data_IF_515514266758
#
_entry.id   IF_515514266758
#
_cell.length_a   1.000
_cell.length_b   1.000
_cell.length_c   1.000
_cell.angle_alpha   90.00
_cell.angle_beta   90.00
_cell.angle_gamma   90.00
#
_symmetry.space_group_name_H-M   'P 1'
#
loop_
_entity.id
_entity.type
_entity.pdbx_description
1 polymer ?
#
# COMPACT_ATOMS: atom_id res chain seq x y z
N UNK A 1 -2.52 -32.42 -1.49
CA UNK A 1 -2.59 -31.80 -2.87
C UNK A 1 -2.87 -30.49 -3.04
N UNK A 2 -2.11 -30.28 -4.24
CA UNK A 2 -2.15 -28.71 -4.39
C UNK A 2 -2.98 -28.30 -5.38
N UNK A 3 -4.07 -27.35 -4.91
CA UNK A 3 -5.22 -26.62 -5.72
C UNK A 3 -4.31 -25.98 -6.60
N UNK A 4 -4.76 -26.51 -8.03
CA UNK A 4 -4.03 -25.31 -9.07
C UNK A 4 -5.11 -24.18 -8.84
N UNK A 5 -5.00 -23.19 -8.23
CA UNK A 5 -5.90 -21.99 -8.74
C UNK A 5 -5.91 -22.17 -10.32
N UNK A 6 -7.15 -21.34 -10.50
CA UNK A 6 -7.16 -21.14 -12.39
C UNK A 6 -6.62 -19.97 -12.20
N UNK A 7 -5.42 -19.72 -13.56
CA UNK A 7 -4.89 -19.37 -13.77
C UNK A 7 -5.51 -18.49 -15.02
N UNK A 8 -6.94 -18.47 -14.89
CA UNK A 8 -7.85 -17.12 -15.62
C UNK A 8 -7.77 -15.48 -14.25
N UNK A 9 -7.70 -14.44 -15.32
CA UNK A 9 -7.55 -13.03 -14.79
C UNK A 9 -9.61 -13.32 -14.28
N UNK A 10 -9.26 -13.63 -12.91
CA UNK A 10 -10.43 -13.35 -12.17
C UNK A 10 -11.28 -11.64 -12.18
N UNK A 11 -11.96 -10.97 -12.61
CA UNK A 11 -12.83 -9.41 -12.57
C UNK A 11 -12.57 -9.39 -10.78
N UNK A 12 -12.40 -8.69 -10.47
CA UNK A 12 -12.82 -7.97 -8.91
C UNK A 12 -14.08 -7.58 -8.87
N UNK A 13 -15.01 -7.87 -8.07
CA UNK A 13 -16.61 -8.24 -8.32
C UNK A 13 -16.42 -6.50 -7.33
N UNK A 14 -17.92 -5.95 -7.73
CA UNK A 14 -17.95 -4.35 -7.12
C UNK A 14 -17.58 -4.80 -5.63
N UNK A 15 -18.23 -5.33 -4.60
CA UNK A 15 -18.04 -5.23 -3.59
C UNK A 15 -16.42 -5.13 -2.83
N UNK A 16 -15.82 -6.43 -3.44
CA UNK A 16 -14.70 -6.22 -3.20
C UNK A 16 -13.54 -5.14 -3.51
N UNK A 17 -13.53 -4.78 -4.79
CA UNK A 17 -13.54 -3.76 -5.30
C UNK A 17 -13.33 -2.27 -3.88
N UNK A 18 -15.06 -1.79 -3.72
CA UNK A 18 -15.21 -1.05 -2.83
C UNK A 18 -14.40 -0.85 -1.31
N UNK A 19 -14.89 -2.24 -1.00
CA UNK A 19 -13.90 -2.39 0.03
C UNK A 19 -12.52 -2.12 -0.04
N UNK A 20 -11.60 -2.53 -0.89
CA UNK A 20 -10.20 -2.10 -1.05
C UNK A 20 -9.90 -0.51 -0.78
N UNK A 21 -10.99 0.10 -1.94
CA UNK A 21 -10.76 1.69 -1.87
C UNK A 21 -11.16 2.11 -0.63
N UNK A 22 -12.43 1.62 -0.03
CA UNK A 22 -12.51 2.07 1.57
C UNK A 22 -11.38 1.91 2.05
N UNK A 23 -10.70 1.00 2.40
CA UNK A 23 -9.36 0.39 3.46
C UNK A 23 -8.40 1.79 2.97
N UNK A 24 -8.07 1.36 1.78
CA UNK A 24 -6.86 2.27 1.05
C UNK A 24 -6.97 3.52 1.15
N UNK A 25 -8.29 4.34 1.35
CA UNK A 25 -8.83 5.90 2.04
C UNK A 25 -8.80 5.58 3.41
N UNK A 26 -8.82 5.05 4.53
CA UNK A 26 -8.81 5.22 5.83
C UNK A 26 -7.51 4.82 5.81
N UNK A 27 -6.54 3.82 4.97
CA UNK A 27 -5.33 4.14 5.53
C UNK A 27 -4.08 5.50 5.63
N UNK A 28 -4.75 6.18 4.14
CA UNK A 28 -4.02 7.25 4.29
C UNK A 28 -4.93 8.46 4.65
N UNK A 29 -5.77 8.53 5.27
CA UNK A 29 -6.70 9.21 5.94
C UNK A 29 -6.26 8.84 7.50
N UNK A 30 -5.99 7.96 8.21
CA UNK A 30 -5.04 7.78 9.03
C UNK A 30 -3.69 8.15 9.24
N UNK A 31 -2.79 7.96 7.77
CA UNK A 31 -1.84 8.63 8.01
C UNK A 31 -1.79 9.95 8.18
N UNK A 32 -2.85 10.86 7.83
CA UNK A 32 -2.86 12.29 7.57
C UNK A 32 -2.94 12.76 8.97
N UNK A 33 -4.43 12.02 9.66
CA UNK A 33 -5.17 13.05 10.67
C UNK A 33 -3.88 12.21 11.89
N UNK A 34 -3.37 11.05 11.94
CA UNK A 34 -2.56 10.80 12.91
C UNK A 34 -1.15 10.20 12.53
N UNK A 35 -0.10 10.95 12.23
CA UNK A 35 0.85 10.43 11.40
C UNK A 35 2.02 9.35 12.36
N UNK A 36 2.09 8.12 12.05
CA UNK A 36 2.78 7.61 12.56
C UNK A 36 3.78 6.14 11.90
N UNK A 37 4.94 5.77 12.67
CA UNK A 37 5.25 4.44 11.52
C UNK A 37 4.01 3.11 11.09
N UNK A 38 3.24 3.07 11.84
CA UNK A 38 2.12 1.80 11.79
C UNK A 38 1.31 2.39 11.00
N UNK A 39 0.87 3.63 10.58
CA UNK A 39 0.09 4.44 9.80
C UNK A 39 0.58 4.42 8.28
N UNK A 40 1.97 4.71 8.62
CA UNK A 40 2.96 4.93 7.64
C UNK A 40 3.06 3.40 6.92
N UNK A 41 3.06 2.23 7.58
CA UNK A 41 3.39 1.49 7.22
C UNK A 41 2.21 0.74 6.34
N UNK A 42 1.32 0.31 7.05
CA UNK A 42 0.05 -0.01 6.35
C UNK A 42 -0.46 0.84 5.53
N UNK A 43 -0.32 1.79 5.08
CA UNK A 43 0.11 2.63 3.86
C UNK A 43 0.62 1.90 2.47
N UNK A 44 1.86 1.90 2.77
CA UNK A 44 2.95 1.45 1.76
C UNK A 44 2.78 -0.18 1.92
N UNK A 45 2.49 -0.90 2.67
CA UNK A 45 1.99 -2.07 2.25
C UNK A 45 1.06 -2.17 1.26
N UNK A 46 -0.20 -1.52 1.38
CA UNK A 46 -0.80 -1.36 0.41
C UNK A 46 -0.99 -0.75 -0.63
N UNK A 47 0.22 0.41 -0.75
CA UNK A 47 0.25 0.47 -2.29
C UNK A 47 1.88 -0.48 -2.96
N UNK A 48 2.33 -1.27 -2.27
CA UNK A 48 3.50 -2.14 -2.18
C UNK A 48 2.40 -3.06 -3.15
N UNK A 49 1.26 -3.56 -2.49
CA UNK A 49 0.57 -4.64 -2.89
C UNK A 49 -0.63 -4.47 -4.24
N UNK A 50 -0.53 -3.48 -4.62
CA UNK A 50 -0.91 -2.75 -5.56
C UNK A 50 -0.36 -2.64 -6.98
N UNK A 51 0.92 -2.14 -6.96
CA UNK A 51 2.24 -2.04 -7.65
C UNK A 51 2.38 -3.62 -7.80
N UNK A 52 2.43 -4.29 -6.86
CA UNK A 52 2.76 -6.32 -7.20
C UNK A 52 1.97 -6.70 -8.03
N UNK A 53 0.88 -6.27 -7.88
CA UNK A 53 -0.81 -6.91 -8.40
C UNK A 53 -0.89 -5.97 -9.73
N UNK A 54 0.41 -5.16 -10.72
CA UNK A 54 0.24 -4.87 -11.94
C UNK A 54 -0.05 -3.79 -12.11
N UNK A 55 -0.66 -3.19 -11.00
CA UNK A 55 -1.52 -1.43 -11.01
C UNK A 55 -0.23 -0.75 -11.26
N UNK A 56 -0.52 -0.36 -13.11
CA UNK A 56 0.36 1.33 -13.46
C UNK A 56 -0.20 2.35 -13.24
N UNK A 57 -0.49 3.03 -12.79
CA UNK A 57 -1.02 4.47 -12.31
C UNK A 57 -0.70 5.79 -11.91
N UNK A 58 -0.20 6.80 -12.68
CA UNK A 58 0.39 8.04 -12.01
C UNK A 58 0.56 8.03 -10.93
N UNK A 59 -0.46 7.91 -10.26
CA UNK A 59 -1.46 7.99 -9.31
C UNK A 59 -0.71 7.02 -7.93
N UNK A 60 -0.30 6.14 -8.47
CA UNK A 60 0.37 5.14 -7.63
C UNK A 60 1.97 5.72 -7.59
N UNK A 61 2.81 5.86 -8.16
CA UNK A 61 3.86 6.93 -8.50
C UNK A 61 3.56 8.22 -7.21
N UNK A 62 2.97 8.58 -7.45
CA UNK A 62 2.52 10.05 -6.42
C UNK A 62 2.71 9.81 -5.56
N UNK A 63 1.83 8.42 -4.68
CA UNK A 63 1.41 8.07 -3.57
C UNK A 63 2.75 7.46 -2.96
N UNK A 64 3.54 6.83 -3.73
CA UNK A 64 5.03 6.39 -3.01
C UNK A 64 6.36 7.74 -3.55
N UNK A 65 6.14 8.41 -4.56
CA UNK A 65 7.11 9.90 -3.84
C UNK A 65 6.82 10.22 -2.62
N UNK A 66 5.25 10.45 -2.24
CA UNK A 66 4.74 11.20 -1.46
C UNK A 66 5.25 10.84 0.45
N UNK A 67 5.36 9.19 -0.07
CA UNK A 67 6.07 8.35 1.31
C UNK A 67 7.21 8.67 1.51
N UNK A 68 7.86 8.47 0.23
CA UNK A 68 9.35 8.95 0.40
C UNK A 68 9.87 9.62 0.94
N UNK A 69 8.95 10.86 0.55
CA UNK A 69 9.38 12.06 1.23
C UNK A 69 9.27 12.07 2.79
N UNK A 70 8.28 11.28 3.01
CA UNK A 70 8.11 11.62 4.59
C UNK A 70 9.56 10.56 5.56
N UNK A 71 9.19 9.10 4.57
CA UNK A 71 10.71 8.91 5.05
C UNK A 71 12.22 9.34 5.21
N UNK A 72 12.24 10.30 4.15
CA UNK A 72 13.67 10.76 4.15
C UNK A 72 13.75 12.09 5.14
N UNK A 73 12.53 12.38 5.41
CA UNK A 73 12.04 13.37 6.74
C UNK A 73 12.24 12.40 8.21
N UNK A 74 11.68 11.11 8.36
CA UNK A 74 11.74 10.39 9.59
C UNK A 74 13.20 10.29 9.37
N UNK A 75 14.31 10.00 8.82
CA UNK A 75 15.70 9.57 9.17
C UNK A 75 15.99 10.43 9.48
N UNK A 76 15.96 12.12 8.39
CA UNK A 76 16.22 13.31 9.54
C UNK A 76 16.16 13.64 10.87
N UNK A 77 14.88 13.57 10.88
CA UNK A 77 14.17 14.14 12.54
C UNK A 77 13.28 13.42 13.41
N UNK A 78 13.74 12.07 12.91
CA UNK A 78 13.12 10.71 13.86
C UNK A 78 11.46 10.66 14.05
N UNK A 79 10.68 11.68 13.42
CA UNK A 79 9.29 11.97 13.27
C UNK A 79 8.85 11.57 12.26
N UNK A 80 7.41 10.96 11.90
CA UNK A 80 6.79 10.59 11.19
C UNK A 80 5.54 11.88 11.14
N UNK A 81 5.57 12.53 9.29
CA UNK A 81 5.11 13.89 9.66
C UNK A 81 4.75 14.10 8.13
N UNK A 82 3.36 14.67 7.80
CA UNK A 82 2.83 15.09 6.31
C UNK A 82 2.46 16.85 7.03
N UNK A 83 2.95 17.39 5.47
CA UNK A 83 2.94 18.43 4.93
C UNK A 83 1.47 19.07 4.47
N UNK A 84 0.53 20.08 4.62
CA UNK A 84 -0.45 19.90 4.59
C UNK A 84 -0.47 20.04 2.61
N UNK A 85 1.02 20.30 2.34
CA UNK A 85 0.47 19.70 0.54
C UNK A 85 0.53 18.13 0.37
N UNK A 86 1.57 17.77 0.87
CA UNK A 86 1.91 16.28 1.35
C UNK A 86 0.26 15.48 1.18
N UNK A 87 -0.55 16.05 2.54
CA UNK A 87 -1.67 15.29 2.70
C UNK A 87 -2.61 15.41 1.78
N UNK A 88 -2.79 16.89 0.86
CA UNK A 88 -3.26 16.94 0.02
C UNK A 88 -2.82 16.59 -1.52
N UNK A 89 -1.85 16.08 -2.08
CA UNK A 89 -0.94 15.05 -3.07
C UNK A 89 -1.85 14.07 -2.67
N UNK A 90 -1.43 12.89 -1.13
CA UNK A 90 -2.51 11.75 -1.16
C UNK A 90 -3.37 11.33 -1.16
N UNK A 91 -4.00 12.10 -0.67
CA UNK A 91 -5.62 12.39 -0.93
C UNK A 91 -5.71 11.95 -2.18
N UNK A 92 -5.44 13.15 -3.22
CA UNK A 92 -5.30 13.06 -4.63
C UNK A 92 -4.73 11.80 -5.37
N UNK A 93 -3.92 11.20 -4.92
CA UNK A 93 -3.32 10.40 -5.30
C UNK A 93 -4.35 9.48 -5.21
N UNK A 94 -4.44 8.74 -3.72
CA UNK A 94 -5.29 8.08 -3.76
C UNK A 94 -6.82 7.76 -4.42
N UNK A 95 -7.56 8.84 -4.75
CA UNK A 95 -8.65 8.81 -5.34
C UNK A 95 -8.22 8.74 -6.76
N UNK A 96 -7.04 8.77 -7.49
CA UNK A 96 -6.90 8.18 -8.49
C UNK A 96 -6.35 6.91 -8.56
N UNK A 97 -6.25 6.24 -7.57
CA UNK A 97 -5.99 4.66 -7.35
C UNK A 97 -7.03 4.19 -7.46
N UNK A 98 -8.28 4.82 -6.64
CA UNK A 98 -9.55 4.30 -6.41
C UNK A 98 -10.06 3.91 -8.10
N UNK A 99 -10.07 5.12 -8.66
CA UNK A 99 -10.37 4.50 -10.53
C UNK A 99 -9.60 4.01 -11.05
N UNK A 100 -8.51 3.33 -10.71
CA UNK A 100 -7.76 2.49 -11.67
C UNK A 100 -7.61 0.92 -10.83
N UNK A 101 -8.32 0.92 -10.07
CA UNK A 101 -7.85 -0.76 -9.18
C UNK A 101 -9.25 -1.51 -9.64
N UNK A 102 -9.90 -0.67 -10.64
CA UNK A 102 -11.22 -1.68 -11.56
C UNK A 102 -10.17 -2.47 -12.48
N UNK A 103 -8.82 -2.03 -12.63
CA UNK A 103 -8.00 -2.79 -13.54
C UNK A 103 -7.34 -4.03 -13.56
N UNK A 104 -7.95 -4.32 -12.14
CA UNK A 104 -6.64 -5.16 -11.36
C UNK A 104 -7.33 -6.48 -11.28
N UNK A 105 -7.11 -8.18 -11.84
CA UNK A 105 -7.63 -9.05 -11.11
C UNK A 105 -7.41 -9.50 -9.69
N UNK A 106 -8.70 -10.00 -9.21
CA UNK A 106 -8.70 -10.15 -7.92
C UNK A 106 -7.66 -11.18 -7.51
N UNK A 107 -7.16 -12.09 -7.93
CA UNK A 107 -6.79 -13.10 -7.39
C UNK A 107 -5.37 -13.00 -7.76
N UNK A 108 -4.74 -11.83 -8.78
CA UNK A 108 -3.41 -10.91 -8.32
C UNK A 108 -3.56 -9.98 -7.66
N UNK A 109 -4.19 -9.42 -7.04
CA UNK A 109 -3.91 -8.64 -5.57
C UNK A 109 -4.09 -9.37 -4.17
N UNK A 110 -4.74 -10.69 -4.13
CA UNK A 110 -4.43 -11.57 -3.41
C UNK A 110 -3.33 -12.48 -3.40
N UNK A 111 -2.76 -12.86 -4.46
CA UNK A 111 -1.44 -13.26 -4.18
C UNK A 111 -0.19 -11.94 -3.90
N UNK A 112 0.08 -10.57 -4.57
CA UNK A 112 0.28 -9.58 -4.05
C UNK A 112 0.65 -9.02 -2.46
N UNK A 113 -0.93 -9.23 -1.97
CA UNK A 113 -0.88 -8.94 -0.57
C UNK A 113 -0.27 -9.86 0.23
N UNK A 114 -0.54 -11.50 0.13
CA UNK A 114 0.47 -12.41 0.59
C UNK A 114 1.97 -11.88 0.45
N UNK A 115 2.60 -12.08 -0.75
CA UNK A 115 3.73 -11.50 -1.17
C UNK A 115 4.08 -10.61 -0.30
N UNK A 116 3.38 -9.45 0.01
CA UNK A 116 3.68 -8.09 0.36
C UNK A 116 4.17 -8.80 2.00
N UNK A 117 3.06 -9.35 2.76
CA UNK A 117 3.22 -10.11 4.38
C UNK A 117 4.30 -11.04 4.19
N UNK A 118 4.39 -11.77 3.76
CA UNK A 118 5.20 -12.70 3.63
C UNK A 118 6.64 -11.86 3.38
N UNK A 119 7.26 -10.47 2.33
CA UNK A 119 8.49 -10.01 2.51
C UNK A 119 8.24 -9.08 3.63
N UNK A 120 7.46 -8.32 4.81
CA UNK A 120 8.04 -8.06 5.92
C UNK A 120 7.86 -8.64 7.48
N UNK A 121 7.33 -9.53 6.92
CA UNK A 121 7.88 -10.93 8.04
C UNK A 121 9.14 -11.47 7.91
N UNK A 122 9.53 -11.78 6.62
CA UNK A 122 11.03 -11.90 6.34
C UNK A 122 12.12 -10.89 7.41
N UNK A 123 11.82 -9.52 6.54
CA UNK A 123 12.32 -8.30 6.99
C UNK A 123 12.26 -8.31 8.65
N UNK A 124 11.24 -7.99 9.35
CA UNK A 124 11.28 -8.48 10.47
C UNK A 124 11.90 -9.35 11.27
N UNK A 125 11.89 -10.49 11.08
CA UNK A 125 12.57 -11.49 11.35
C UNK A 125 14.58 -11.50 11.39
N UNK A 126 14.63 -10.63 10.06
CA UNK A 126 15.81 -10.57 10.11
C UNK A 126 16.45 -9.47 11.27
N UNK A 127 15.68 -8.03 11.46
CA UNK A 127 16.16 -7.37 12.43
C UNK A 127 15.84 -7.53 13.46
N UNK A 128 15.75 -9.08 13.98
CA UNK A 128 15.93 -9.42 15.60
C UNK A 128 17.01 -10.35 15.63
N UNK A 129 17.85 -10.63 15.16
CA UNK A 129 19.08 -11.88 14.37
C UNK A 129 20.29 -11.23 14.32
N UNK A 130 20.14 -10.06 14.78
CA UNK A 130 21.50 -8.91 13.98
C UNK A 130 21.80 -8.17 15.84
N UNK A 131 20.99 -8.70 16.74
CA UNK A 131 21.15 -8.36 18.37
C UNK A 131 21.39 -9.43 19.13
N UNK A 132 23.13 -10.51 18.51
CA UNK A 132 23.43 -11.49 19.65
C UNK A 132 25.37 -11.70 19.30
#
# INVERSE_FOLDING_TARGET
>A
MRRRLPKGNVPMVTETHRRLALELRLAAEALIGAPSPVTYNTLSKMLAALNRAGLVAPALDRATDTLNAVVDRFERIGKVGLKDTEAAALRQAVAGIDGAMVRIPVNKFSEAVAAVEVFCDAIGAKSSEDIT
#
